data_IF_024245730107
#
_entry.id   IF_024245730107
#
_cell.length_a   1.000
_cell.length_b   1.000
_cell.length_c   1.000
_cell.angle_alpha   90.00
_cell.angle_beta   90.00
_cell.angle_gamma   90.00
#
_symmetry.space_group_name_H-M   'P 1'
#
loop_
_entity.id
_entity.type
_entity.pdbx_description
1 polymer ?
#
# COMPACT_ATOMS: atom_id res chain seq x y z
N UNK A 1 -26.11 6.80 -5.91
CA UNK A 1 -24.81 5.99 -6.68
C UNK A 1 -24.15 6.13 -7.48
N UNK A 2 -23.42 5.85 -7.62
CA UNK A 2 -21.96 6.43 -8.46
C UNK A 2 -22.56 5.71 -9.75
N UNK A 3 -22.66 6.70 -11.36
CA UNK A 3 -22.43 6.05 -12.52
C UNK A 3 -21.36 5.75 -12.74
N UNK A 4 -20.44 4.84 -12.94
CA UNK A 4 -19.48 4.78 -13.40
C UNK A 4 -19.82 4.64 -14.91
N UNK A 5 -18.62 5.47 -16.00
CA UNK A 5 -19.07 5.47 -17.22
C UNK A 5 -17.64 4.72 -18.05
N UNK A 6 -17.93 2.94 -18.29
CA UNK A 6 -16.72 2.45 -18.66
C UNK A 6 -15.60 2.70 -19.74
N UNK A 7 -16.70 3.56 -20.86
CA UNK A 7 -15.94 4.27 -21.99
C UNK A 7 -15.30 4.96 -22.06
N UNK A 8 -15.42 6.02 -20.30
CA UNK A 8 -14.37 7.13 -20.40
C UNK A 8 -13.16 6.49 -19.20
N UNK A 9 -13.70 5.53 -18.48
CA UNK A 9 -12.79 5.07 -17.15
C UNK A 9 -11.67 4.03 -17.86
N UNK A 10 -12.34 3.37 -19.09
CA UNK A 10 -11.00 2.46 -19.31
C UNK A 10 -9.76 3.05 -19.73
N UNK A 11 -9.96 4.12 -20.64
CA UNK A 11 -8.63 4.87 -21.55
C UNK A 11 -8.02 5.21 -20.37
N UNK A 12 -8.27 5.61 -19.23
CA UNK A 12 -7.92 6.25 -18.19
C UNK A 12 -6.60 5.26 -17.52
N UNK A 13 -7.49 3.98 -17.35
CA UNK A 13 -6.71 3.35 -16.68
C UNK A 13 -5.63 2.48 -17.35
N UNK A 14 -5.96 2.34 -19.09
CA UNK A 14 -4.50 1.95 -19.66
C UNK A 14 -3.52 2.86 -19.89
N UNK A 15 -4.44 4.45 -19.44
CA UNK A 15 -2.85 5.78 -19.23
C UNK A 15 -2.08 5.21 -17.92
N UNK A 16 -2.86 5.07 -16.70
CA UNK A 16 -2.00 4.43 -15.76
C UNK A 16 -1.25 3.06 -15.77
N UNK A 17 -1.82 2.21 -16.97
CA UNK A 17 -0.85 1.23 -16.74
C UNK A 17 -0.15 1.76 -17.47
N UNK A 18 0.14 2.77 -18.70
CA UNK A 18 1.06 3.22 -19.47
C UNK A 18 2.18 3.70 -18.88
N UNK A 19 1.76 4.72 -17.72
CA UNK A 19 2.78 6.01 -16.84
C UNK A 19 3.58 4.74 -16.07
N UNK A 20 2.66 3.91 -15.59
CA UNK A 20 3.41 2.51 -14.41
C UNK A 20 4.86 2.09 -15.00
N UNK A 21 4.69 1.90 -16.20
CA UNK A 21 5.50 0.83 -17.08
C UNK A 21 5.56 -0.59 -16.88
N UNK A 22 4.56 -1.26 -16.34
CA UNK A 22 4.48 -1.65 -15.98
C UNK A 22 3.40 -3.18 -17.26
N UNK A 23 3.32 -4.33 -17.03
CA UNK A 23 2.45 -5.09 -18.12
C UNK A 23 1.10 -4.34 -17.39
N UNK A 24 -0.26 -4.79 -18.47
CA UNK A 24 -1.68 -5.47 -17.09
C UNK A 24 -1.45 -5.94 -16.46
N UNK A 25 -0.78 -7.38 -16.39
CA UNK A 25 -0.97 -8.34 -15.41
C UNK A 25 -0.33 -7.75 -14.29
N UNK A 26 1.18 -7.47 -14.53
CA UNK A 26 1.63 -6.91 -13.16
C UNK A 26 1.14 -5.64 -12.44
N UNK A 27 0.58 -4.40 -13.24
CA UNK A 27 -0.48 -3.36 -12.62
C UNK A 27 -1.66 -4.10 -11.87
N UNK A 28 -2.22 -5.01 -12.49
CA UNK A 28 -3.26 -5.70 -12.07
C UNK A 28 -2.74 -6.25 -10.53
N UNK A 29 -2.19 -7.34 -10.76
CA UNK A 29 -1.71 -7.66 -9.14
C UNK A 29 -1.16 -6.57 -8.34
N UNK A 30 -0.28 -5.61 -8.77
CA UNK A 30 -0.04 -4.36 -8.18
C UNK A 30 -1.28 -3.64 -7.26
N UNK A 31 -2.34 -3.17 -7.61
CA UNK A 31 -3.70 -2.50 -7.37
C UNK A 31 -4.36 -3.66 -6.86
N UNK A 32 -4.01 -5.06 -6.38
CA UNK A 32 -4.62 -5.97 -5.51
C UNK A 32 -6.07 -6.42 -6.27
N UNK A 33 -5.88 -6.29 -7.60
CA UNK A 33 -6.96 -7.17 -8.71
C UNK A 33 -6.25 -8.04 -9.13
N UNK A 34 -7.20 -8.95 -9.74
CA UNK A 34 -6.78 -10.46 -9.91
C UNK A 34 -6.41 -9.71 -11.79
N UNK A 35 -5.54 -10.36 -12.73
CA UNK A 35 -4.67 -10.08 -13.60
C UNK A 35 -6.15 -10.44 -14.95
N UNK A 36 -6.98 -11.69 -14.98
CA UNK A 36 -7.88 -12.11 -15.40
C UNK A 36 -8.79 -11.12 -14.86
N UNK A 37 -9.21 -10.95 -13.66
CA UNK A 37 -10.53 -9.90 -13.54
C UNK A 37 -10.16 -8.88 -14.33
N UNK A 38 -9.24 -8.01 -14.27
CA UNK A 38 -8.85 -6.49 -15.17
C UNK A 38 -8.63 -6.93 -16.25
N UNK A 39 -8.31 -7.94 -16.43
CA UNK A 39 -7.97 -8.03 -18.25
C UNK A 39 -9.54 -7.52 -19.25
N UNK A 40 -10.73 -8.90 -18.47
CA UNK A 40 -11.92 -8.69 -18.76
C UNK A 40 -12.58 -7.31 -18.48
N UNK A 41 -12.09 -6.77 -17.78
CA UNK A 41 -13.03 -5.51 -17.25
C UNK A 41 -12.46 -4.05 -18.08
N UNK A 42 -11.00 -4.07 -19.00
CA UNK A 42 -10.92 -3.65 -19.36
C UNK A 42 -11.56 -3.81 -20.99
N UNK A 43 -11.74 -5.01 -21.28
CA UNK A 43 -12.25 -5.56 -22.85
C UNK A 43 -13.91 -5.48 -22.38
N UNK A 44 -14.54 -4.50 -21.66
CA UNK A 44 -15.81 -4.56 -21.17
C UNK A 44 -16.71 -5.98 -20.90
N UNK A 45 -16.10 -7.01 -20.69
CA UNK A 45 -16.57 -8.27 -20.30
C UNK A 45 -17.42 -8.57 -19.15
N UNK A 46 -16.81 -7.64 -18.18
CA UNK A 46 -16.97 -7.25 -16.94
C UNK A 46 -17.38 -6.51 -16.13
N UNK A 47 -17.82 -5.67 -15.13
CA UNK A 47 -18.35 -4.31 -14.78
C UNK A 47 -17.27 -3.82 -14.04
N UNK A 48 -16.77 -2.25 -14.07
CA UNK A 48 -16.10 -2.19 -12.92
C UNK A 48 -17.00 -1.47 -12.29
N UNK A 49 -16.05 -1.52 -10.76
CA UNK A 49 -16.82 -1.56 -9.59
C UNK A 49 -16.10 -0.46 -8.98
N UNK A 50 -17.11 0.71 -7.99
CA UNK A 50 -16.39 1.88 -7.19
C UNK A 50 -15.22 1.38 -6.22
N UNK A 51 -15.19 -0.56 -5.46
CA UNK A 51 -14.23 -0.95 -5.08
C UNK A 51 -12.79 -0.73 -6.10
N UNK A 52 -12.86 -1.43 -7.36
CA UNK A 52 -11.90 -1.31 -8.45
C UNK A 52 -11.37 0.77 -8.51
N UNK A 53 -12.61 0.51 -8.92
CA UNK A 53 -11.84 2.81 -8.62
C UNK A 53 -10.84 2.75 -7.33
N UNK A 54 -11.48 2.62 -6.48
CA UNK A 54 -10.90 2.70 -4.83
C UNK A 54 -9.59 2.25 -4.77
N UNK A 55 -9.34 0.65 -5.07
CA UNK A 55 -7.75 -0.22 -5.54
C UNK A 55 -6.91 0.73 -6.06
N UNK A 56 -7.39 1.06 -7.31
CA UNK A 56 -6.58 1.80 -8.56
C UNK A 56 -5.68 3.06 -7.55
N UNK A 57 -6.72 3.75 -7.09
CA UNK A 57 -6.14 5.41 -6.63
C UNK A 57 -5.74 5.04 -5.65
N UNK A 58 -5.81 4.33 -4.56
CA UNK A 58 -5.25 4.46 -3.74
C UNK A 58 -3.97 3.89 -3.38
N UNK A 59 -3.45 2.94 -4.63
CA UNK A 59 -2.49 2.09 -5.06
C UNK A 59 -1.07 3.20 -5.58
N UNK A 60 -1.88 3.37 -6.79
CA UNK A 60 -1.28 4.40 -7.66
C UNK A 60 -1.19 5.95 -7.45
N UNK A 61 -2.10 6.26 -6.09
CA UNK A 61 -2.05 7.90 -5.43
C UNK A 61 -2.57 8.74 -6.85
N UNK A 62 -3.79 8.49 -6.83
CA UNK A 62 -5.05 8.70 -8.53
C UNK A 62 -5.78 9.38 -7.33
N UNK A 63 -5.94 10.52 -8.06
CA UNK A 63 -7.57 11.51 -7.31
C UNK A 63 -8.54 10.89 -8.04
N UNK A 64 -9.39 10.54 -7.57
CA UNK A 64 -10.76 9.64 -8.05
C UNK A 64 -11.36 10.11 -8.99
N UNK A 65 -11.84 11.55 -8.83
CA UNK A 65 -12.07 12.85 -9.41
C UNK A 65 -11.65 13.01 -10.96
N UNK A 66 -10.25 12.52 -11.37
CA UNK A 66 -9.98 12.66 -12.59
C UNK A 66 -10.24 11.05 -13.17
N UNK A 67 -9.71 10.15 -12.48
CA UNK A 67 -9.85 8.88 -13.02
C UNK A 67 -11.39 8.15 -13.80
N UNK A 68 -12.58 8.93 -12.59
CA UNK A 68 -14.08 8.77 -13.04
C UNK A 68 -14.32 9.78 -13.69
N UNK A 69 -14.34 10.89 -13.99
CA UNK A 69 -14.46 12.43 -14.49
C UNK A 69 -13.78 12.76 -15.32
N UNK A 70 -12.51 12.80 -15.33
CA UNK A 70 -11.24 13.38 -16.10
C UNK A 70 -10.89 14.89 -15.56
N UNK A 71 -11.70 14.99 -14.74
CA UNK A 71 -11.15 16.43 -13.89
C UNK A 71 -10.24 16.69 -12.72
N UNK A 72 -9.57 17.43 -12.46
CA UNK A 72 -8.61 17.89 -11.61
C UNK A 72 -6.80 17.50 -12.29
N UNK A 73 -6.38 17.57 -11.22
CA UNK A 73 -5.13 16.80 -11.47
C UNK A 73 -4.91 15.08 -11.26
N UNK A 74 -4.59 14.45 -11.96
CA UNK A 74 -4.46 13.24 -12.37
C UNK A 74 -4.03 12.21 -10.88
N UNK A 75 -2.10 12.70 -10.33
CA UNK A 75 -1.47 12.37 -9.26
C UNK A 75 -1.84 13.00 -8.24
N UNK A 76 -2.00 12.28 -7.02
CA UNK A 76 -1.74 13.04 -5.68
C UNK A 76 -0.15 13.60 -5.32
N UNK A 77 -0.17 14.74 -5.11
CA UNK A 77 1.50 15.09 -4.58
C UNK A 77 1.13 15.73 -3.16
N UNK A 78 2.27 15.77 -2.93
CA UNK A 78 2.23 16.98 -1.59
C UNK A 78 1.86 18.25 -1.65
N UNK A 79 1.61 18.65 -3.12
CA UNK A 79 1.51 20.05 -3.42
C UNK A 79 0.38 20.40 -3.75
N UNK A 80 -0.89 19.17 -4.47
CA UNK A 80 -1.68 19.31 -4.95
C UNK A 80 -3.32 18.30 -3.52
N UNK A 81 -2.36 17.84 -2.74
CA UNK A 81 -3.37 17.27 -1.27
C UNK A 81 -3.98 18.23 -0.87
N UNK A 82 -5.45 17.55 -0.38
CA UNK A 82 -6.39 18.55 0.10
C UNK A 82 -6.17 19.18 1.25
N UNK A 83 -5.20 18.88 2.25
CA UNK A 83 -4.09 18.93 3.16
C UNK A 83 -2.87 18.91 2.81
N UNK A 84 -2.25 19.98 2.41
CA UNK A 84 -0.98 20.24 2.15
C UNK A 84 -0.24 19.35 3.33
N UNK A 85 1.17 17.88 3.09
CA UNK A 85 1.62 17.70 3.87
C UNK A 85 1.26 16.35 4.98
N UNK A 86 -0.06 16.30 5.15
CA UNK A 86 -0.54 15.42 5.76
C UNK A 86 -0.40 14.17 5.40
N UNK A 87 -0.78 13.83 4.05
CA UNK A 87 0.10 12.77 3.27
C UNK A 87 1.17 11.92 4.05
N UNK A 88 2.44 12.91 3.81
CA UNK A 88 3.18 13.20 4.18
C UNK A 88 3.61 12.69 5.66
N UNK A 89 2.73 13.13 6.37
CA UNK A 89 2.95 13.09 8.05
C UNK A 89 2.61 11.62 7.88
N UNK A 90 1.33 11.16 7.62
CA UNK A 90 0.77 9.55 8.15
C UNK A 90 1.68 8.90 7.72
N UNK A 91 2.84 8.84 6.43
CA UNK A 91 3.84 7.61 5.41
C UNK A 91 4.95 7.53 6.72
N UNK A 92 4.92 8.93 7.09
CA UNK A 92 6.66 8.59 8.01
C UNK A 92 5.97 8.43 9.62
N UNK A 93 4.92 8.66 9.98
CA UNK A 93 4.41 8.18 11.31
C UNK A 93 4.17 6.48 11.17
N UNK A 94 3.70 6.08 9.89
CA UNK A 94 3.39 4.51 9.93
C UNK A 94 4.92 3.71 9.85
N UNK A 95 5.70 4.05 8.58
CA UNK A 95 7.11 4.02 8.70
C UNK A 95 8.02 4.03 10.47
N UNK A 96 7.83 4.62 11.20
CA UNK A 96 8.34 4.68 12.53
C UNK A 96 8.13 4.06 13.07
N UNK A 97 6.46 3.58 13.39
CA UNK A 97 5.41 2.92 13.81
C UNK A 97 6.25 1.21 13.56
N UNK A 98 6.33 0.81 12.43
CA UNK A 98 7.04 -0.34 12.07
C UNK A 98 8.66 -0.55 12.33
N UNK A 99 9.01 0.45 11.96
CA UNK A 99 10.60 0.41 12.72
C UNK A 99 10.69 0.30 14.44
N UNK A 100 9.65 0.46 15.14
CA UNK A 100 9.69 0.73 16.68
C UNK A 100 9.30 -0.89 17.29
N UNK A 101 8.20 -0.85 16.41
CA UNK A 101 7.53 -2.65 16.39
C UNK A 101 9.15 -3.81 16.12
N UNK A 102 9.86 -3.55 15.15
CA UNK A 102 10.81 -4.63 14.65
C UNK A 102 11.97 -3.85 15.81
N UNK A 103 12.45 -3.02 16.38
CA UNK A 103 13.35 -2.78 17.50
C UNK A 103 12.99 -3.67 18.70
N UNK A 104 11.22 -3.16 19.11
CA UNK A 104 10.90 -4.19 20.23
C UNK A 104 11.46 -5.65 20.62
N UNK A 105 10.83 -5.89 18.99
CA UNK A 105 11.04 -7.64 18.67
C UNK A 105 12.86 -8.04 19.16
N UNK A 106 13.32 -7.05 18.50
CA UNK A 106 14.86 -7.31 18.37
C UNK A 106 15.22 -7.47 20.00
N UNK A 107 14.76 -6.19 20.67
CA UNK A 107 15.09 -5.93 22.53
C UNK A 107 14.85 -6.91 23.21
N UNK A 108 13.46 -7.47 22.76
CA UNK A 108 12.52 -9.04 23.08
C UNK A 108 13.83 -10.06 23.47
N UNK A 109 14.34 -10.19 21.94
CA UNK A 109 15.36 -10.94 22.20
C UNK A 109 16.58 -11.55 22.58
N UNK A 110 17.16 -9.91 22.51
CA UNK A 110 18.38 -9.74 23.71
C UNK A 110 18.13 -9.65 24.40
N UNK A 111 16.46 -9.40 25.32
CA UNK A 111 16.75 -9.47 26.36
C UNK A 111 16.20 -10.63 27.27
N UNK A 112 15.96 -12.00 26.59
CA UNK A 112 15.70 -13.52 26.54
C UNK A 112 17.07 -14.04 26.67
N UNK A 113 18.12 -13.41 25.45
CA UNK A 113 19.30 -13.89 25.84
C UNK A 113 20.31 -13.28 26.78
N UNK A 114 20.12 -12.16 27.57
CA UNK A 114 20.97 -12.05 28.86
C UNK A 114 20.20 -12.72 30.05
N UNK A 115 18.80 -12.63 29.77
CA UNK A 115 18.04 -13.58 31.04
C UNK A 115 18.41 -15.02 31.02
N UNK A 116 18.78 -15.99 29.58
CA UNK A 116 19.50 -16.98 29.81
C UNK A 116 20.96 -17.28 30.30
N UNK A 117 21.56 -16.01 29.92
CA UNK A 117 23.12 -16.20 30.23
C UNK A 117 23.39 -16.22 31.98
N UNK A 118 22.31 -15.27 32.60
CA UNK A 118 22.69 -14.62 34.18
C UNK A 118 21.67 -16.28 34.39
N UNK A 119 20.78 -16.55 33.69
CA UNK A 119 20.35 -18.11 34.48
C UNK A 119 21.45 -19.06 34.56
N UNK A 120 22.35 -19.12 33.53
CA UNK A 120 23.38 -19.93 33.31
C UNK A 120 24.75 -19.74 34.45
N UNK A 121 24.81 -18.37 34.74
CA UNK A 121 25.46 -17.75 35.77
C UNK A 121 25.75 -18.14 37.25
N UNK A 122 23.93 -17.99 37.42
CA UNK A 122 23.49 -18.47 38.41
C UNK A 122 23.72 -19.58 39.18
N UNK A 123 23.52 -20.43 38.02
CA UNK A 123 23.55 -22.09 38.39
C UNK A 123 24.87 -22.01 38.94
N UNK A 124 25.82 -22.23 37.71
CA UNK A 124 27.54 -22.17 37.71
C UNK A 124 27.84 -21.28 39.08
N UNK A 125 27.59 -20.71 39.97
CA UNK A 125 27.95 -19.80 41.15
C UNK A 125 27.14 -20.35 42.28
N UNK A 126 26.28 -20.95 41.87
CA UNK A 126 25.86 -22.31 43.53
C UNK A 126 26.56 -23.37 43.39
N UNK A 127 26.69 -23.84 42.16
CA UNK A 127 27.47 -25.12 42.23
C UNK A 127 28.70 -24.96 42.90
N UNK A 128 29.52 -23.72 43.07
CA UNK A 128 30.89 -23.23 43.93
C UNK A 128 30.70 -23.00 44.53
N UNK A 129 29.20 -22.73 45.61
CA UNK A 129 29.02 -22.92 46.70
C UNK A 129 29.00 -24.45 47.99
#
# INVERSE_FOLDING_TARGET
MENLKPNEIIPRIRELIDDSLMTEAAFATKVGLGPSNLHKKLRGQQKLTPRDIKLICEERNVFPEWLKNGKGPKYVTDENEPTPGVRSIIVNLARRLTQNQERIENLKRENQDIMNQLTTLYIQLDNRL
#
